data_IF_123487000735
#
_entry.id   IF_123487000735
#
_cell.length_a   1.000
_cell.length_b   1.000
_cell.length_c   1.000
_cell.angle_alpha   90.00
_cell.angle_beta   90.00
_cell.angle_gamma   90.00
#
_symmetry.space_group_name_H-M   'P 1'
#
loop_
_entity.id
_entity.type
_entity.pdbx_description
1 polymer ?
#
# COMPACT_ATOMS: atom_id res chain seq x y z
N UNK A 1 -21.62 -3.46 10.51
CA UNK A 1 -22.52 -2.86 10.05
C UNK A 1 -23.71 -2.34 11.10
N UNK A 2 -25.20 -2.46 11.40
CA UNK A 2 -26.17 -2.21 12.27
C UNK A 2 -25.44 -1.82 14.24
N UNK A 3 -24.79 -2.60 14.57
CA UNK A 3 -23.75 -2.02 15.90
C UNK A 3 -23.33 -1.06 15.88
N UNK A 4 -22.51 -0.66 14.25
CA UNK A 4 -21.45 0.32 14.16
C UNK A 4 -22.30 1.85 14.59
N UNK A 5 -23.59 1.72 13.22
CA UNK A 5 -24.43 2.60 13.14
C UNK A 5 -25.34 2.98 14.37
N UNK A 6 -25.61 2.05 15.35
CA UNK A 6 -26.48 2.60 16.63
C UNK A 6 -25.38 3.20 17.35
N UNK A 7 -24.37 3.30 17.37
CA UNK A 7 -23.46 4.37 17.76
C UNK A 7 -23.24 5.48 18.14
N UNK A 8 -24.32 5.90 16.89
CA UNK A 8 -24.32 6.98 16.71
C UNK A 8 -25.59 7.54 16.46
N UNK A 9 -26.83 6.66 16.97
CA UNK A 9 -28.31 6.94 16.84
C UNK A 9 -28.65 6.89 15.39
N UNK A 10 -28.45 6.08 14.66
CA UNK A 10 -28.37 5.81 13.22
C UNK A 10 -29.23 4.52 13.19
N UNK A 11 -30.17 4.06 12.91
CA UNK A 11 -31.02 2.72 12.77
C UNK A 11 -31.46 2.27 10.87
N UNK A 12 -30.17 1.74 10.51
CA UNK A 12 -30.03 1.48 8.71
C UNK A 12 -31.15 0.56 8.64
N UNK A 13 -32.17 0.02 9.52
CA UNK A 13 -33.43 -0.47 9.41
C UNK A 13 -34.21 0.31 9.30
N UNK A 14 -34.90 1.29 9.30
CA UNK A 14 -35.13 2.12 9.16
C UNK A 14 -35.22 3.49 8.61
N UNK A 15 -34.00 3.83 8.30
CA UNK A 15 -33.88 4.88 7.29
C UNK A 15 -32.84 4.59 5.82
N UNK A 16 -32.48 5.14 5.15
CA UNK A 16 -31.50 5.09 4.27
C UNK A 16 -30.06 5.01 4.48
N UNK A 17 -29.23 4.30 4.28
CA UNK A 17 -27.20 4.87 4.50
C UNK A 17 -27.08 6.02 3.39
N UNK A 18 -26.55 7.17 4.11
CA UNK A 18 -25.81 7.80 3.09
C UNK A 18 -24.73 7.41 3.01
N UNK A 19 -24.73 7.82 1.40
CA UNK A 19 -23.32 6.98 0.75
C UNK A 19 -22.28 7.93 -0.23
N UNK A 20 -21.25 7.77 -0.19
CA UNK A 20 -20.06 9.36 -0.85
C UNK A 20 -19.13 7.98 -1.72
N UNK A 21 -18.76 8.11 -2.80
CA UNK A 21 -17.55 7.74 -3.05
C UNK A 21 -16.37 8.06 -2.89
N UNK A 22 -15.27 6.99 -2.12
CA UNK A 22 -14.36 7.76 -0.90
C UNK A 22 -12.99 6.53 -2.10
N UNK A 23 -12.11 7.12 -1.62
CA UNK A 23 -10.99 6.19 -1.80
C UNK A 23 -10.65 4.95 -1.53
N UNK A 24 -11.16 3.87 -2.14
CA UNK A 24 -11.01 2.12 -1.27
C UNK A 24 -10.27 1.83 -1.51
N UNK A 25 -9.18 1.79 -2.70
CA UNK A 25 -8.91 0.97 -3.31
C UNK A 25 -7.04 1.49 -4.34
N UNK A 26 -5.92 0.61 -4.04
CA UNK A 26 -4.71 1.70 -4.59
C UNK A 26 -4.69 0.39 -5.77
N UNK A 27 -4.37 1.06 -7.11
CA UNK A 27 -4.90 0.12 -7.94
C UNK A 27 -3.13 -0.06 -8.92
N UNK A 28 -2.52 0.99 -8.62
CA UNK A 28 -1.00 1.14 -8.80
C UNK A 28 -0.27 0.04 -7.49
N UNK A 29 1.23 0.48 -7.65
CA UNK A 29 2.01 -0.49 -7.26
C UNK A 29 3.18 -0.86 -7.95
N UNK A 30 4.07 -1.60 -6.92
CA UNK A 30 5.10 -1.60 -7.66
C UNK A 30 4.71 -3.09 -9.10
N UNK A 31 5.74 -2.78 -10.36
CA UNK A 31 5.62 -4.04 -11.48
C UNK A 31 5.94 -5.44 -10.93
N UNK A 32 4.96 -5.97 -11.09
CA UNK A 32 5.66 -7.91 -11.05
C UNK A 32 5.22 -8.54 -12.20
N UNK A 33 6.11 -9.54 -12.05
CA UNK A 33 6.53 -10.48 -13.50
C UNK A 33 4.93 -11.45 -12.78
N UNK A 34 4.88 -12.71 -13.74
CA UNK A 34 4.42 -13.17 -13.69
C UNK A 34 4.90 -14.67 -12.51
N UNK A 35 5.61 -14.31 -11.51
CA UNK A 35 6.51 -15.22 -10.40
C UNK A 35 6.30 -14.28 -9.33
N UNK A 36 5.79 -13.02 -9.31
CA UNK A 36 5.64 -11.80 -8.35
C UNK A 36 6.61 -11.23 -7.77
N UNK A 37 7.86 -11.22 -9.05
CA UNK A 37 9.39 -10.89 -8.69
C UNK A 37 8.99 -9.46 -9.32
N UNK A 38 9.86 -8.39 -8.53
CA UNK A 38 10.27 -7.44 -8.89
C UNK A 38 11.12 -6.58 -9.87
N UNK A 39 11.43 -5.66 -10.53
CA UNK A 39 13.02 -5.79 -11.31
C UNK A 39 14.09 -5.63 -9.99
N UNK A 40 13.67 -5.82 -8.87
CA UNK A 40 15.02 -5.53 -7.84
C UNK A 40 15.13 -7.15 -7.26
N UNK A 41 15.80 -8.05 -7.90
CA UNK A 41 16.49 -9.39 -7.90
C UNK A 41 16.67 -9.44 -6.35
N UNK A 42 15.60 -10.91 -5.98
CA UNK A 42 15.08 -11.20 -4.46
C UNK A 42 14.38 -10.31 -3.78
N UNK A 43 13.36 -9.56 -4.74
CA UNK A 43 12.38 -8.70 -3.92
C UNK A 43 11.30 -9.08 -4.70
N UNK A 44 10.23 -9.90 -3.92
CA UNK A 44 8.66 -10.44 -4.16
C UNK A 44 7.80 -9.74 -3.66
N UNK A 45 6.67 -9.37 -4.15
CA UNK A 45 5.39 -8.46 -3.50
C UNK A 45 4.04 -8.74 -4.21
N UNK A 46 2.76 -9.15 -3.43
CA UNK A 46 1.97 -9.32 -3.87
C UNK A 46 0.43 -8.38 -3.24
N UNK A 47 -0.24 -8.45 -3.74
CA UNK A 47 -1.69 -7.89 -3.18
C UNK A 47 -1.85 -6.63 -3.43
N UNK A 48 -2.28 -5.34 -2.85
CA UNK A 48 -2.40 -3.99 -2.97
C UNK A 48 -1.31 -2.94 -2.73
N UNK A 49 0.12 -3.67 -3.17
CA UNK A 49 1.37 -3.45 -2.71
C UNK A 49 1.77 -3.33 -4.42
N UNK A 50 1.52 -4.30 -5.17
CA UNK A 50 1.25 -4.61 -6.44
C UNK A 50 0.77 -4.00 -7.56
N UNK A 51 1.01 -3.58 -8.28
CA UNK A 51 0.39 -2.97 -9.63
C UNK A 51 0.49 -3.74 -10.65
N UNK A 52 -0.62 -3.69 -12.22
CA UNK A 52 -1.03 -3.92 -12.92
C UNK A 52 -2.11 -4.75 -13.30
N UNK A 53 -1.58 -5.96 -12.84
CA UNK A 53 -3.03 -6.92 -12.42
C UNK A 53 -4.27 -6.17 -12.69
N UNK A 54 -4.64 -5.38 -12.01
CA UNK A 54 -6.19 -4.49 -11.75
C UNK A 54 -6.33 -3.78 -13.06
N UNK A 55 -5.23 -3.09 -14.32
CA UNK A 55 -5.64 -2.10 -15.10
C UNK A 55 -5.97 -0.88 -13.98
N UNK A 56 -6.35 -0.01 -14.47
CA UNK A 56 -7.39 1.19 -14.21
C UNK A 56 -8.30 1.12 -13.42
N UNK A 57 -9.25 0.10 -13.62
CA UNK A 57 -9.87 -0.29 -12.31
C UNK A 57 -10.00 -1.80 -12.27
N UNK A 58 -9.85 -1.89 -10.59
CA UNK A 58 -10.69 -3.18 -9.96
C UNK A 58 -12.05 -3.91 -10.00
N UNK A 59 -11.54 -4.62 -10.52
CA UNK A 59 -13.23 -5.66 -10.12
C UNK A 59 -13.50 -6.02 -8.58
N UNK A 60 -14.78 -6.06 -8.30
CA UNK A 60 -15.12 -6.53 -7.23
C UNK A 60 -14.23 -7.89 -6.67
N UNK A 61 -14.37 -8.32 -5.41
CA UNK A 61 -13.68 -9.51 -5.44
C UNK A 61 -12.41 -9.58 -5.57
N UNK A 62 -11.65 -9.14 -6.83
CA UNK A 62 -10.37 -9.54 -7.14
C UNK A 62 -9.22 -9.30 -6.16
N UNK A 63 -9.37 -8.19 -5.36
CA UNK A 63 -8.11 -7.72 -4.40
C UNK A 63 -8.35 -9.26 -3.45
N UNK A 64 -9.02 -9.51 -3.07
CA UNK A 64 -8.90 -11.18 -2.00
C UNK A 64 -7.92 -12.26 -2.45
N UNK A 65 -8.36 -12.41 -4.08
CA UNK A 65 -7.87 -13.34 -5.11
C UNK A 65 -6.48 -13.41 -5.36
N UNK A 66 -6.08 -11.82 -5.70
CA UNK A 66 -4.77 -11.41 -5.81
C UNK A 66 -4.22 -11.64 -4.36
N UNK A 67 -4.52 -11.10 -3.07
CA UNK A 67 -3.80 -11.34 -2.20
C UNK A 67 -3.18 -12.58 -2.01
N UNK A 68 -4.39 -13.66 -2.65
CA UNK A 68 -3.73 -15.29 -2.05
C UNK A 68 -3.70 -16.22 -2.84
N UNK A 69 -3.41 -15.44 -4.41
CA UNK A 69 -2.87 -16.30 -5.55
C UNK A 69 -1.57 -15.78 -5.62
N UNK A 70 -1.01 -14.15 -5.62
CA UNK A 70 0.08 -14.01 -5.89
C UNK A 70 1.00 -13.90 -4.42
N UNK A 71 0.34 -13.60 -2.89
CA UNK A 71 1.11 -14.15 -2.20
C UNK A 71 1.62 -15.85 -2.16
N UNK A 72 0.71 -16.42 -2.53
CA UNK A 72 1.38 -17.90 -2.72
C UNK A 72 1.94 -17.93 -4.00
N UNK A 73 2.42 -17.19 -4.75
CA UNK A 73 3.48 -17.38 -5.61
C UNK A 73 4.25 -16.67 -5.52
N UNK A 74 4.77 -15.47 -4.90
CA UNK A 74 5.68 -15.15 -4.27
C UNK A 74 6.45 -15.80 -3.37
N UNK A 75 5.96 -16.70 -2.19
CA UNK A 75 6.37 -17.00 -1.63
C UNK A 75 7.46 -18.79 -1.97
N UNK A 76 5.92 -19.05 -2.72
CA UNK A 76 6.99 -20.74 -3.79
C UNK A 76 8.16 -20.42 -4.27
N UNK A 77 7.93 -19.17 -5.07
CA UNK A 77 9.47 -18.81 -6.22
C UNK A 77 10.40 -17.89 -5.03
N UNK A 78 9.69 -17.13 -4.41
CA UNK A 78 11.47 -17.08 -3.51
C UNK A 78 11.84 -18.11 -2.58
N UNK A 79 10.98 -19.19 -2.11
CA UNK A 79 11.50 -20.17 -1.27
C UNK A 79 12.21 -20.71 -2.44
N UNK A 80 11.85 -20.94 -3.61
CA UNK A 80 12.87 -21.71 -4.60
C UNK A 80 14.02 -20.88 -5.00
N UNK A 81 14.02 -19.85 -5.23
CA UNK A 81 15.36 -18.83 -5.30
C UNK A 81 16.57 -19.09 -4.54
N UNK A 82 16.66 -19.59 -3.36
CA UNK A 82 17.08 -19.62 -2.07
C UNK A 82 17.64 -21.17 -2.35
N UNK A 83 16.83 -22.33 -2.68
CA UNK A 83 17.45 -23.71 -2.99
C UNK A 83 18.74 -23.62 -3.10
N UNK A 84 19.20 -23.10 -4.44
CA UNK A 84 20.20 -23.25 -5.53
C UNK A 84 21.75 -22.38 -4.64
N UNK A 85 21.52 -21.77 -3.26
CA UNK A 85 22.29 -21.08 -2.86
C UNK A 85 22.40 -19.85 -3.32
N UNK A 86 22.20 -19.01 -2.21
CA UNK A 86 22.24 -17.32 -2.56
C UNK A 86 23.62 -16.03 -1.95
N UNK A 87 24.23 -15.99 -2.48
CA UNK A 87 25.08 -15.33 -1.89
C UNK A 87 24.76 -14.01 -1.58
N UNK A 88 24.58 -13.56 -0.34
CA UNK A 88 24.07 -12.53 0.88
C UNK A 88 25.13 -11.16 0.60
N UNK A 89 24.51 -10.24 0.06
CA UNK A 89 25.64 -8.82 0.12
C UNK A 89 25.88 -8.60 1.44
N UNK A 90 26.35 -7.27 1.67
CA UNK A 90 26.73 -6.62 3.15
C UNK A 90 25.52 -6.09 3.19
N UNK A 91 24.71 -5.84 4.03
CA UNK A 91 23.63 -5.16 4.54
C UNK A 91 24.03 -3.63 4.64
N UNK A 92 23.49 -2.83 4.14
CA UNK A 92 23.97 -1.57 4.17
C UNK A 92 22.75 -0.40 3.66
N UNK A 93 22.77 0.94 4.46
CA UNK A 93 21.74 1.91 3.94
C UNK A 93 22.37 3.25 3.24
N UNK A 94 23.20 2.63 2.58
CA UNK A 94 24.09 3.57 1.99
C UNK A 94 22.77 4.37 0.83
N UNK A 95 21.57 3.47 0.09
CA UNK A 95 20.71 3.62 -0.54
C UNK A 95 20.09 5.04 -0.04
N UNK A 96 19.43 4.66 1.23
CA UNK A 96 18.94 5.86 1.84
C UNK A 96 19.75 6.97 1.96
N UNK A 97 20.72 6.99 2.53
CA UNK A 97 21.83 8.31 2.64
C UNK A 97 22.01 9.32 1.54
N UNK A 98 22.37 8.29 0.40
CA UNK A 98 22.83 8.55 -1.23
C UNK A 98 21.53 9.77 -1.38
N UNK A 99 20.05 8.72 -1.14
CA UNK A 99 18.96 9.56 -1.41
C UNK A 99 18.66 10.80 -0.60
N UNK A 100 18.96 10.80 0.76
CA UNK A 100 18.83 12.15 1.61
C UNK A 100 19.50 12.94 0.83
N UNK A 101 20.59 12.60 0.74
CA UNK A 101 22.29 13.68 0.52
C UNK A 101 21.36 14.23 -1.06
N UNK A 102 20.92 13.63 -1.90
CA UNK A 102 20.74 14.22 -3.63
C UNK A 102 19.38 14.98 -3.06
N UNK A 103 18.43 14.77 -2.04
CA UNK A 103 17.27 15.67 -1.72
C UNK A 103 17.86 16.82 -1.16
N UNK A 104 18.81 17.06 -0.07
CA UNK A 104 19.55 18.40 0.43
C UNK A 104 20.23 19.20 -0.87
N UNK A 105 20.98 18.59 -1.84
CA UNK A 105 21.61 18.66 -2.73
C UNK A 105 20.84 19.42 -3.78
N UNK A 106 19.40 19.40 -3.60
CA UNK A 106 18.30 19.53 -4.41
C UNK A 106 17.67 20.42 -4.14
N UNK A 107 17.92 21.16 -2.93
CA UNK A 107 17.11 22.17 -1.72
C UNK A 107 15.68 21.80 -1.69
N UNK A 108 14.95 20.43 -1.52
CA UNK A 108 13.98 19.83 -1.42
C UNK A 108 13.21 20.33 -0.33
N UNK A 109 12.02 20.92 0.03
CA UNK A 109 11.93 20.88 1.06
C UNK A 109 11.59 19.52 1.81
N UNK A 110 11.74 19.54 2.90
CA UNK A 110 11.73 18.28 3.45
C UNK A 110 10.19 17.62 4.55
N UNK A 111 9.49 18.83 4.52
CA UNK A 111 8.01 18.86 4.50
C UNK A 111 7.27 19.45 3.50
N UNK A 112 6.98 17.74 3.11
CA UNK A 112 6.08 17.53 1.87
C UNK A 112 5.13 17.06 2.63
N UNK A 113 3.97 18.16 2.84
CA UNK A 113 2.61 17.44 3.47
C UNK A 113 1.96 17.32 1.86
N UNK A 114 1.23 16.26 1.46
CA UNK A 114 0.28 15.87 0.36
C UNK A 114 -0.69 17.27 0.91
N UNK A 115 -1.11 17.56 -0.71
CA UNK A 115 -2.06 19.21 -0.18
C UNK A 115 -3.80 17.98 0.27
N UNK A 116 -4.17 19.01 1.23
CA UNK A 116 -5.14 18.68 1.87
C UNK A 116 -6.16 18.82 0.90
N UNK A 117 -6.87 17.89 -0.08
CA UNK A 117 -7.65 18.11 -0.53
C UNK A 117 -9.26 17.97 -0.12
N UNK A 118 -9.17 17.44 0.76
CA UNK A 118 -10.42 17.23 1.05
C UNK A 118 -10.52 17.29 2.78
N UNK A 119 -11.24 18.03 3.47
CA UNK A 119 -11.87 18.26 5.02
C UNK A 119 -10.46 17.22 5.69
N UNK A 120 -9.52 17.67 7.13
CA UNK A 120 -9.04 16.50 7.65
C UNK A 120 -10.22 15.66 8.60
N UNK A 121 -11.15 14.65 8.20
CA UNK A 121 -11.76 13.73 9.18
C UNK A 121 -11.50 13.50 10.38
N UNK A 122 -10.35 13.57 10.91
CA UNK A 122 -9.56 12.99 11.85
C UNK A 122 -10.49 13.71 13.47
N UNK A 123 -10.70 13.50 14.02
CA UNK A 123 -11.65 14.27 15.53
C UNK A 123 -10.11 14.36 16.00
N UNK A 124 -10.55 15.98 16.29
CA UNK A 124 -9.55 16.76 16.95
C UNK A 124 -9.19 16.06 18.27
N UNK A 125 -9.56 14.93 18.70
CA UNK A 125 -9.83 14.35 19.81
C UNK A 125 -8.03 13.66 19.77
N UNK A 126 -7.97 13.16 18.77
CA UNK A 126 -6.75 12.33 18.30
C UNK A 126 -5.41 12.72 18.36
N UNK A 127 -4.50 12.41 18.88
CA UNK A 127 -3.20 12.73 18.32
C UNK A 127 -3.16 12.88 16.64
N UNK A 128 -2.61 13.82 16.78
CA UNK A 128 -2.32 14.05 15.09
C UNK A 128 -0.82 13.86 14.72
N UNK A 129 -0.64 12.32 14.40
CA UNK A 129 0.31 11.30 13.63
C UNK A 129 0.95 11.83 12.66
N UNK A 130 0.90 12.90 12.34
CA UNK A 130 1.77 13.42 11.42
C UNK A 130 3.04 12.36 11.45
N UNK A 131 3.19 11.30 10.60
CA UNK A 131 4.04 10.86 10.22
C UNK A 131 4.90 11.79 8.92
N UNK A 132 6.29 12.57 9.52
CA UNK A 132 6.83 13.53 8.33
C UNK A 132 7.82 12.65 7.78
N UNK A 133 7.80 11.98 6.10
CA UNK A 133 8.48 11.50 5.56
C UNK A 133 10.07 12.24 4.83
#
# INVERSE_FOLDING_TARGET
>A
MLRQYHRFDIDIRKYPMLVYPTLHYQNGGLEINAKSETSIPGLYVAGEASGGVHGRNRLMGNSQLDIIVFGRRAGINAAEKVKDGIKLGKLSLEHVKKFAEELDKLDVPKKRISPIILPDYIPDQLPKRKLFF
#
